data_IF_131777307379
#
_entry.id   IF_131777307379
#
_cell.length_a   1.000
_cell.length_b   1.000
_cell.length_c   1.000
_cell.angle_alpha   90.00
_cell.angle_beta   90.00
_cell.angle_gamma   90.00
#
_symmetry.space_group_name_H-M   'P 1'
#
loop_
_entity.id
_entity.type
_entity.pdbx_description
1 polymer ?
#
# COMPACT_ATOMS: atom_id res chain seq x y z
N UNK A 1 26.42 31.57 -7.46
CA UNK A 1 25.82 31.15 -6.61
C UNK A 1 26.02 29.83 -6.07
N UNK A 2 26.83 29.15 -5.49
CA UNK A 2 26.89 27.94 -5.49
C UNK A 2 25.67 26.57 -5.01
N UNK A 3 25.06 25.74 -6.12
CA UNK A 3 25.16 24.08 -5.03
C UNK A 3 23.21 24.41 -4.41
N UNK A 4 22.36 24.08 -4.32
CA UNK A 4 21.43 23.48 -3.91
C UNK A 4 21.32 22.06 -4.33
N UNK A 5 20.94 21.47 -3.17
CA UNK A 5 21.62 20.09 -2.98
C UNK A 5 20.21 19.48 -3.91
N UNK A 6 20.18 18.93 -5.34
CA UNK A 6 19.25 17.94 -5.82
C UNK A 6 18.48 16.96 -5.01
N UNK A 7 17.82 17.27 -4.25
CA UNK A 7 16.82 15.87 -3.59
C UNK A 7 15.86 15.56 -4.50
N UNK A 8 16.02 14.80 -5.40
CA UNK A 8 14.88 14.29 -6.23
C UNK A 8 13.70 13.42 -6.09
N UNK A 9 13.58 13.48 -4.24
CA UNK A 9 12.28 13.21 -3.86
C UNK A 9 12.53 13.78 -1.81
N UNK A 10 11.16 13.62 -1.66
CA UNK A 10 10.72 14.15 0.17
C UNK A 10 10.51 13.00 0.07
N UNK A 11 10.50 12.41 1.52
CA UNK A 11 10.14 11.44 2.63
C UNK A 11 9.24 11.94 3.31
N UNK A 12 8.42 11.16 4.19
CA UNK A 12 7.60 11.80 5.23
C UNK A 12 7.27 10.28 5.77
N UNK A 13 7.79 10.07 7.37
CA UNK A 13 7.65 8.52 7.43
C UNK A 13 6.40 8.72 8.83
N UNK A 14 5.63 7.69 9.09
CA UNK A 14 4.63 7.23 10.25
C UNK A 14 4.91 6.44 10.65
N UNK A 15 5.19 6.34 12.15
CA UNK A 15 5.13 5.35 13.08
C UNK A 15 3.81 5.39 13.67
N UNK A 16 3.36 3.97 13.48
CA UNK A 16 1.62 3.45 13.39
C UNK A 16 1.68 3.45 15.24
N UNK A 17 1.24 4.18 15.92
CA UNK A 17 0.51 4.21 17.28
C UNK A 17 1.28 5.29 18.49
N UNK A 18 2.36 6.04 17.67
CA UNK A 18 2.88 7.16 17.48
C UNK A 18 2.50 8.34 16.82
N UNK A 19 2.36 8.56 15.04
CA UNK A 19 2.32 9.72 14.33
C UNK A 19 0.70 9.05 13.61
N UNK A 20 0.35 7.91 13.91
CA UNK A 20 -0.90 7.17 14.01
C UNK A 20 -1.83 6.46 14.04
N UNK A 21 -3.36 6.06 14.29
CA UNK A 21 -3.53 5.36 15.21
C UNK A 21 -3.31 3.64 14.49
N UNK A 22 -3.54 3.54 13.06
CA UNK A 22 -3.57 2.19 12.29
C UNK A 22 -2.68 2.85 11.11
N UNK A 23 -2.20 1.57 10.61
CA UNK A 23 -1.66 1.79 9.07
C UNK A 23 -2.71 2.17 7.39
N UNK A 24 -4.16 1.71 8.01
CA UNK A 24 -5.38 1.79 7.53
C UNK A 24 -5.62 3.50 7.49
N UNK A 25 -5.38 4.07 8.82
CA UNK A 25 -5.21 5.43 8.80
C UNK A 25 -4.56 6.60 8.46
N UNK A 26 -3.64 5.93 8.41
CA UNK A 26 -2.04 6.15 7.77
C UNK A 26 -2.27 6.29 6.28
N UNK A 27 -2.49 5.10 5.62
CA UNK A 27 -2.42 5.30 4.48
C UNK A 27 -3.33 6.27 3.68
N UNK A 28 -4.56 6.35 4.17
CA UNK A 28 -6.33 6.93 4.03
C UNK A 28 -5.97 8.65 4.14
N UNK A 29 -4.78 8.67 4.97
CA UNK A 29 -4.18 9.87 5.18
C UNK A 29 -3.21 10.54 3.95
N UNK A 30 -2.13 9.62 3.41
CA UNK A 30 -1.24 10.25 2.60
C UNK A 30 -1.80 9.74 1.50
N UNK A 31 -2.72 9.24 0.91
CA UNK A 31 -3.43 9.52 -0.48
C UNK A 31 -3.96 10.99 -0.52
N UNK A 32 -3.82 11.46 0.63
CA UNK A 32 -4.48 13.09 0.89
C UNK A 32 -3.42 13.99 0.25
N UNK A 33 -2.20 13.52 0.54
CA UNK A 33 -1.18 14.37 0.75
C UNK A 33 -0.21 14.14 -0.80
N UNK A 34 -0.78 13.83 -1.82
CA UNK A 34 -0.56 13.73 -3.34
C UNK A 34 1.05 12.84 -3.55
N UNK A 35 1.28 11.99 -2.78
CA UNK A 35 2.59 10.43 -2.50
C UNK A 35 2.61 10.32 -4.32
N UNK A 36 3.62 10.09 -4.25
CA UNK A 36 3.95 9.29 -5.33
C UNK A 36 4.76 7.86 -5.50
N UNK A 37 4.54 7.49 -4.16
CA UNK A 37 5.31 6.16 -3.42
C UNK A 37 4.95 5.77 -2.18
N UNK A 38 3.98 4.90 -1.86
CA UNK A 38 3.42 4.46 -0.63
C UNK A 38 4.35 2.95 -0.24
N UNK A 39 5.13 3.44 0.62
CA UNK A 39 5.76 1.76 1.67
C UNK A 39 4.72 2.07 2.87
N UNK A 40 3.84 1.11 2.81
CA UNK A 40 2.84 0.35 3.88
C UNK A 40 3.51 -0.62 4.63
N UNK A 41 3.56 -0.84 5.90
CA UNK A 41 4.21 -2.04 6.52
C UNK A 41 3.64 -3.09 6.40
N UNK A 42 2.88 -3.80 7.02
CA UNK A 42 2.42 -5.55 6.81
C UNK A 42 0.80 -5.11 6.71
N UNK A 43 0.38 -5.71 5.62
CA UNK A 43 -1.23 -6.02 5.49
C UNK A 43 -1.29 -7.00 5.78
N UNK A 44 -2.93 -6.64 6.45
CA UNK A 44 -3.05 -7.34 7.90
C UNK A 44 -4.56 -8.01 7.26
N UNK A 45 -5.56 -7.26 6.52
CA UNK A 45 -6.72 -7.11 6.56
C UNK A 45 -7.17 -6.73 5.04
N UNK A 46 -9.05 -6.81 5.19
CA UNK A 46 -9.15 -6.67 3.97
C UNK A 46 -9.16 -5.40 3.17
N UNK A 47 -9.57 -4.26 4.49
CA UNK A 47 -9.65 -3.11 3.88
C UNK A 47 -7.86 -2.18 3.55
N UNK A 48 -7.53 -2.89 4.22
CA UNK A 48 -6.15 -2.23 4.23
C UNK A 48 -5.51 -2.57 2.73
N UNK A 49 -6.15 -4.14 2.71
CA UNK A 49 -5.44 -4.09 1.32
C UNK A 49 -6.49 -3.45 -0.07
N UNK A 50 -7.64 -3.21 0.15
CA UNK A 50 -8.60 -2.94 -0.99
C UNK A 50 -8.39 -1.04 -0.66
N UNK A 51 -8.12 -0.89 -0.12
CA UNK A 51 -7.72 0.97 -0.79
C UNK A 51 -6.08 0.96 -0.53
N UNK A 52 -5.43 0.05 -0.67
CA UNK A 52 -3.89 -0.32 -1.15
C UNK A 52 -4.41 -0.36 -2.68
N UNK A 53 -5.14 -1.24 -3.32
CA UNK A 53 -5.40 -1.78 -4.55
C UNK A 53 -5.47 -0.57 -5.42
N UNK A 54 -6.67 0.03 -4.96
CA UNK A 54 -7.56 1.34 -5.38
C UNK A 54 -6.48 2.53 -5.74
N UNK A 55 -5.50 2.69 -4.33
CA UNK A 55 -4.15 3.70 -4.65
C UNK A 55 -3.59 3.10 -5.91
N UNK A 56 -2.64 1.66 -5.95
CA UNK A 56 -2.72 1.31 -7.02
C UNK A 56 -2.89 1.73 -8.36
N UNK A 57 -4.38 1.22 -8.53
CA UNK A 57 -5.38 1.51 -9.51
C UNK A 57 -5.10 3.11 -10.33
N UNK A 58 -5.08 3.88 -9.18
CA UNK A 58 -4.85 5.25 -9.46
C UNK A 58 -2.91 6.04 -9.73
N UNK A 59 -2.35 5.37 -9.92
CA UNK A 59 -1.07 5.56 -10.53
C UNK A 59 0.21 5.57 -9.07
N UNK A 60 -0.42 5.19 -7.78
CA UNK A 60 0.47 5.38 -6.83
C UNK A 60 1.31 3.93 -6.54
N UNK A 61 2.77 4.22 -6.92
CA UNK A 61 3.64 2.92 -6.61
C UNK A 61 3.57 2.34 -4.93
N UNK A 62 2.71 1.09 -4.62
CA UNK A 62 2.52 0.71 -3.46
C UNK A 62 3.52 -0.44 -3.33
N UNK A 63 4.69 -0.24 -2.36
CA UNK A 63 5.30 -1.01 -1.60
C UNK A 63 4.82 -2.01 -0.35
N UNK A 64 4.86 -2.84 0.01
CA UNK A 64 4.13 -3.55 1.36
C UNK A 64 4.89 -4.70 1.80
N UNK A 65 4.57 -5.70 2.68
CA UNK A 65 4.66 -6.97 2.92
C UNK A 65 3.86 -7.64 3.71
N UNK A 66 3.66 -9.41 3.00
CA UNK A 66 3.51 -10.17 4.16
C UNK A 66 4.12 -11.60 4.35
N UNK A 67 3.51 -12.01 5.47
CA UNK A 67 4.23 -13.15 5.94
C UNK A 67 3.91 -14.66 5.23
N UNK A 68 4.39 -14.69 4.45
CA UNK A 68 3.89 -15.73 3.28
C UNK A 68 5.19 -16.18 2.90
N UNK A 69 5.49 -17.70 2.13
CA UNK A 69 6.89 -17.91 1.86
C UNK A 69 6.49 -18.14 0.27
N UNK A 70 7.25 -17.30 -0.38
CA UNK A 70 6.41 -17.17 -2.20
C UNK A 70 5.52 -16.59 -2.73
N UNK A 71 6.01 -16.02 -4.19
CA UNK A 71 4.71 -15.26 -4.53
C UNK A 71 3.51 -15.65 -4.61
N UNK A 72 3.03 -17.28 -5.35
CA UNK A 72 1.79 -18.00 -5.30
C UNK A 72 1.63 -17.75 -4.01
N UNK A 73 2.08 -17.89 -2.64
CA UNK A 73 1.49 -18.28 -1.57
C UNK A 73 0.83 -16.69 -0.95
N UNK A 74 1.64 -15.78 -1.54
CA UNK A 74 1.59 -14.39 -1.62
C UNK A 74 0.25 -13.56 -2.22
N UNK A 75 -0.12 -14.33 -3.73
CA UNK A 75 -0.90 -14.11 -4.68
C UNK A 75 -2.31 -14.12 -3.61
N UNK A 76 -2.34 -15.91 -3.20
CA UNK A 76 -3.28 -16.64 -2.58
C UNK A 76 -3.77 -15.92 -1.47
N UNK A 77 -2.58 -15.59 -0.22
CA UNK A 77 -3.05 -14.60 0.81
C UNK A 77 -4.18 -13.38 0.63
N UNK A 78 -3.88 -12.40 -0.47
CA UNK A 78 -4.62 -11.42 -0.85
C UNK A 78 -5.46 -12.07 -1.24
N UNK A 79 -6.01 -12.64 -1.94
CA UNK A 79 -7.43 -13.04 -2.11
C UNK A 79 -8.22 -13.81 -1.56
N UNK A 80 -7.43 -14.58 -0.59
CA UNK A 80 -7.88 -14.97 0.61
C UNK A 80 -8.94 -13.83 2.14
N UNK A 81 -8.38 -12.61 1.65
CA UNK A 81 -8.37 -11.70 2.69
C UNK A 81 -9.68 -11.24 2.27
N UNK A 82 -10.57 -11.47 0.77
CA UNK A 82 -12.02 -11.01 0.70
C UNK A 82 -12.61 -12.51 0.79
N UNK A 83 -13.92 -12.11 1.13
CA UNK A 83 -14.68 -13.61 0.97
C UNK A 83 -15.86 -13.30 0.18
N UNK A 84 -16.41 -12.19 -0.23
CA UNK A 84 -17.36 -12.53 -1.24
C UNK A 84 -17.25 -12.24 -2.73
N UNK A 85 -16.14 -11.25 -2.94
CA UNK A 85 -15.59 -10.59 -3.78
C UNK A 85 -14.02 -11.41 -4.75
N UNK A 86 -14.05 -12.77 -4.39
CA UNK A 86 -12.57 -12.90 -4.49
C UNK A 86 -12.54 -13.09 -6.14
N UNK A 87 -13.24 -13.26 -7.15
CA UNK A 87 -12.91 -12.97 -8.55
C UNK A 87 -12.68 -12.03 -9.07
N UNK A 88 -13.11 -11.11 -8.73
CA UNK A 88 -13.53 -9.35 -8.47
C UNK A 88 -11.61 -9.38 -8.37
N UNK A 89 -11.18 -9.50 -7.69
CA UNK A 89 -9.62 -9.14 -6.69
C UNK A 89 -8.76 -9.84 -7.62
N UNK A 90 -8.86 -11.10 -7.60
CA UNK A 90 -8.17 -11.52 -8.53
C UNK A 90 -7.78 -10.92 -10.06
N UNK A 91 -9.03 -10.58 -10.65
CA UNK A 91 -9.07 -9.79 -11.85
C UNK A 91 -8.45 -8.42 -11.79
N UNK A 92 -8.48 -7.80 -10.60
CA UNK A 92 -7.98 -6.71 -10.30
C UNK A 92 -6.40 -6.46 -10.45
N UNK A 93 -5.84 -7.49 -9.54
CA UNK A 93 -4.58 -8.09 -9.25
C UNK A 93 -3.92 -8.14 -10.53
N UNK A 94 -4.28 -9.06 -11.78
CA UNK A 94 -3.90 -9.19 -12.84
C UNK A 94 -3.80 -7.99 -13.77
N UNK A 95 -4.35 -6.80 -13.46
CA UNK A 95 -4.25 -5.58 -14.62
C UNK A 95 -3.62 -4.50 -14.05
N UNK A 96 -3.09 -4.36 -12.69
CA UNK A 96 -2.25 -3.62 -12.06
C UNK A 96 -0.62 -4.29 -12.33
#
# INVERSE_FOLDING_TARGET
MNSCIRKKSIVSQREVYHDTTSDLNALKSALREAPEVILLGEIRNEETVSTALSAAETGHLILSALHTVGAVNTIDRIIDMFQDHQDQVRSQLSMI
#
